data_IF_457951132525
#
_entry.id   IF_457951132525
#
_cell.length_a   1.000
_cell.length_b   1.000
_cell.length_c   1.000
_cell.angle_alpha   90.00
_cell.angle_beta   90.00
_cell.angle_gamma   90.00
#
_symmetry.space_group_name_H-M   'P 1'
#
loop_
_entity.id
_entity.type
_entity.pdbx_description
1 polymer ?
#
# COMPACT_ATOMS: atom_id res chain seq x y z
N UNK A 1 39.33 14.64 -6.21
CA UNK A 1 38.81 16.16 -6.99
C UNK A 1 37.45 16.42 -6.22
N UNK A 2 36.82 16.77 -5.03
CA UNK A 2 35.72 17.32 -4.33
C UNK A 2 34.97 18.40 -5.43
N UNK A 3 34.37 17.77 -5.92
CA UNK A 3 33.16 18.79 -6.77
C UNK A 3 32.15 19.25 -5.37
N UNK A 4 32.30 20.36 -5.44
CA UNK A 4 30.84 20.56 -4.77
C UNK A 4 29.72 20.95 -5.26
N UNK A 5 29.65 19.76 -5.35
CA UNK A 5 27.49 19.77 -5.82
C UNK A 5 27.64 21.00 -5.10
N UNK A 6 26.90 21.71 -6.10
CA UNK A 6 25.31 23.14 -5.58
C UNK A 6 24.56 22.34 -5.05
N UNK A 7 24.23 22.61 -3.57
CA UNK A 7 22.91 21.68 -3.17
C UNK A 7 21.77 22.17 -3.66
N UNK A 8 21.03 21.31 -4.21
CA UNK A 8 20.05 22.12 -4.88
C UNK A 8 18.50 22.88 -3.88
N UNK A 9 17.57 23.67 -4.10
CA UNK A 9 17.03 24.20 -3.41
C UNK A 9 15.75 23.76 -2.20
N UNK A 10 15.50 22.71 -2.92
CA UNK A 10 15.02 21.41 -2.83
C UNK A 10 15.52 20.51 -1.78
N UNK A 11 17.07 20.44 -1.26
CA UNK A 11 17.86 19.54 -0.83
C UNK A 11 17.53 20.48 0.56
N UNK A 12 18.03 22.18 0.51
CA UNK A 12 17.80 22.79 1.70
C UNK A 12 16.38 22.66 2.30
N UNK A 13 15.45 22.78 1.72
CA UNK A 13 14.21 22.65 1.66
C UNK A 13 13.60 21.37 2.71
N UNK A 14 13.95 20.33 2.09
CA UNK A 14 14.00 19.03 3.07
C UNK A 14 14.60 19.15 4.27
N UNK A 15 15.77 19.34 4.13
CA UNK A 15 16.95 19.23 5.15
C UNK A 15 15.93 19.36 7.25
N UNK A 16 14.74 20.90 6.93
CA UNK A 16 14.46 20.89 7.99
C UNK A 16 13.40 20.09 8.77
N UNK A 17 13.23 18.68 7.41
CA UNK A 17 12.45 17.50 7.56
C UNK A 17 13.06 15.97 8.76
N UNK A 18 14.43 16.23 7.53
CA UNK A 18 15.44 15.33 8.05
C UNK A 18 16.29 15.47 9.14
N UNK A 19 16.62 16.26 9.36
CA UNK A 19 16.85 16.28 10.57
C UNK A 19 16.24 16.04 11.86
N UNK A 20 15.23 15.80 12.05
CA UNK A 20 13.59 15.22 12.80
C UNK A 20 13.47 13.98 12.53
N UNK A 21 14.26 12.96 11.43
CA UNK A 21 13.69 11.21 11.54
C UNK A 21 14.78 10.96 12.42
N UNK A 22 14.06 9.67 13.26
CA UNK A 22 14.58 9.50 14.43
C UNK A 22 15.71 8.61 13.97
N UNK A 23 16.94 8.17 13.94
CA UNK A 23 18.32 7.64 13.95
C UNK A 23 18.91 8.09 12.43
N UNK A 24 18.57 9.30 12.03
CA UNK A 24 19.11 9.98 10.86
C UNK A 24 21.03 9.96 11.00
N UNK A 25 21.37 10.05 11.80
CA UNK A 25 22.73 9.55 12.30
C UNK A 25 22.95 8.73 13.12
N UNK A 26 22.27 7.69 13.06
CA UNK A 26 22.61 6.49 13.89
C UNK A 26 24.01 5.78 12.75
N UNK A 27 25.02 5.33 14.06
CA UNK A 27 25.77 4.52 13.93
C UNK A 27 25.70 3.13 13.93
N UNK A 28 26.28 2.06 13.69
CA UNK A 28 26.24 0.72 14.05
C UNK A 28 27.98 -0.23 13.36
N UNK A 29 28.23 -1.17 14.25
CA UNK A 29 29.65 -1.96 13.97
C UNK A 29 29.71 -2.97 13.04
N UNK A 30 30.10 -3.08 12.03
CA UNK A 30 30.32 -3.88 11.17
C UNK A 30 31.26 -5.12 10.82
N UNK A 31 31.34 -5.66 10.39
CA UNK A 31 32.64 -6.17 10.06
C UNK A 31 33.83 -5.61 8.78
N UNK A 32 33.29 -4.37 8.74
CA UNK A 32 34.42 -3.48 8.36
C UNK A 32 34.66 -2.18 8.86
N UNK A 33 33.95 -1.88 10.37
CA UNK A 33 34.40 -1.26 11.50
C UNK A 33 32.67 -0.22 11.37
N UNK A 34 32.79 0.95 12.09
CA UNK A 34 32.01 1.43 12.11
C UNK A 34 31.57 2.42 10.87
N UNK A 35 30.08 2.51 10.63
CA UNK A 35 29.40 2.72 9.57
C UNK A 35 27.90 3.38 10.08
N UNK A 36 27.85 4.88 9.17
CA UNK A 36 26.52 5.68 9.39
C UNK A 36 25.54 4.76 8.77
N UNK A 37 24.32 4.20 9.54
CA UNK A 37 23.25 4.08 9.28
C UNK A 37 22.77 4.51 7.85
N UNK A 38 22.34 4.00 6.96
CA UNK A 38 21.79 5.24 5.70
C UNK A 38 20.59 4.41 5.16
N UNK A 39 19.43 5.09 5.73
CA UNK A 39 18.39 3.99 4.94
C UNK A 39 17.59 4.57 3.54
N UNK A 40 18.11 3.25 2.79
CA UNK A 40 17.15 3.16 1.93
C UNK A 40 15.97 2.80 1.01
N UNK A 41 15.35 1.52 2.44
CA UNK A 41 14.25 0.85 2.21
C UNK A 41 13.16 1.70 2.54
N UNK A 42 12.72 2.62 1.87
CA UNK A 42 11.53 3.56 2.15
C UNK A 42 10.29 3.14 1.95
N UNK A 43 10.43 2.17 0.18
CA UNK A 43 9.30 1.55 -0.32
C UNK A 43 8.60 0.29 0.74
N UNK A 44 9.56 -0.29 1.96
CA UNK A 44 8.87 -0.92 2.60
C UNK A 44 8.29 -0.13 3.84
N UNK A 45 8.83 0.53 4.66
CA UNK A 45 8.66 1.46 6.14
C UNK A 45 9.35 2.24 5.53
N UNK A 46 8.00 3.51 6.57
CA UNK A 46 8.87 4.99 6.61
C UNK A 46 9.72 4.68 7.72
N UNK A 47 10.64 5.87 8.42
CA UNK A 47 10.92 5.90 9.57
C UNK A 47 10.29 7.04 10.50
N UNK A 48 10.56 6.88 12.06
CA UNK A 48 9.65 7.67 13.20
C UNK A 48 9.96 8.92 12.86
N UNK A 49 9.36 9.88 13.39
CA UNK A 49 9.63 11.25 13.28
C UNK A 49 9.52 11.97 14.45
N UNK A 50 10.26 12.69 15.01
CA UNK A 50 10.38 13.21 16.43
C UNK A 50 9.39 13.83 16.95
N UNK A 51 8.63 14.87 15.88
CA UNK A 51 7.72 15.48 16.52
C UNK A 51 5.80 14.86 16.41
N UNK A 52 6.14 13.83 15.59
CA UNK A 52 5.09 12.92 15.63
C UNK A 52 5.08 11.83 17.21
N UNK A 53 6.29 11.49 17.64
CA UNK A 53 6.20 10.36 18.15
C UNK A 53 6.15 11.68 19.91
N UNK A 54 7.04 12.91 20.28
CA UNK A 54 6.55 13.74 21.00
C UNK A 54 5.36 14.07 21.45
N UNK A 55 4.75 14.28 19.99
CA UNK A 55 3.23 15.00 20.24
C UNK A 55 2.76 13.75 20.67
N UNK A 56 2.38 12.51 20.25
CA UNK A 56 2.05 11.08 21.14
C UNK A 56 1.97 11.27 22.34
N UNK A 57 3.03 11.85 23.06
CA UNK A 57 3.49 10.75 24.64
C UNK A 57 3.11 12.27 25.13
N UNK A 58 3.23 13.89 24.88
CA UNK A 58 2.86 14.76 25.75
C UNK A 58 1.67 15.07 25.71
N UNK A 59 0.61 15.21 24.13
CA UNK A 59 0.02 15.55 24.22
C UNK A 59 -1.60 14.80 24.18
N UNK A 60 -1.25 13.81 23.52
CA UNK A 60 -2.79 12.61 23.78
C UNK A 60 -2.07 11.73 24.81
N UNK A 61 -0.95 11.42 25.02
CA UNK A 61 -0.34 10.44 26.20
C UNK A 61 -1.45 10.61 27.46
N UNK A 62 -1.58 11.62 28.28
CA UNK A 62 -1.67 12.11 29.41
C UNK A 62 -3.63 11.56 29.28
N UNK A 63 -3.79 11.79 28.37
CA UNK A 63 -5.75 11.64 28.17
C UNK A 63 -6.13 10.35 27.15
N UNK A 64 -5.35 9.37 27.21
CA UNK A 64 -4.95 8.08 26.71
C UNK A 64 -6.38 7.72 27.70
N UNK A 65 -7.44 7.06 27.38
CA UNK A 65 -8.46 6.26 27.62
C UNK A 65 -9.49 5.32 26.18
N UNK A 66 -10.46 4.80 26.82
CA UNK A 66 -10.90 4.37 25.96
C UNK A 66 -12.03 5.18 25.23
N UNK A 67 -12.39 4.95 23.76
CA UNK A 67 -13.18 5.85 23.13
C UNK A 67 -14.34 5.47 23.67
N UNK A 68 -15.59 5.89 22.66
CA UNK A 68 -16.96 5.82 22.64
C UNK A 68 -17.49 6.25 24.31
N UNK A 69 -16.71 6.39 25.06
CA UNK A 69 -17.40 7.63 26.17
C UNK A 69 -17.09 8.94 25.79
N UNK A 70 -18.53 9.91 26.40
CA UNK A 70 -18.04 11.40 26.12
C UNK A 70 -18.77 11.91 27.78
N UNK A 71 -18.64 11.16 28.84
CA UNK A 71 -18.97 11.48 29.91
C UNK A 71 -17.57 11.84 30.86
N UNK A 72 -16.02 11.31 30.60
CA UNK A 72 -14.98 11.38 31.15
C UNK A 72 -13.74 12.18 30.22
N UNK A 73 -13.61 13.61 30.69
CA UNK A 73 -12.57 14.21 30.10
C UNK A 73 -11.56 13.90 28.97
N UNK A 74 -11.48 12.60 29.71
CA UNK A 74 -10.20 11.48 28.74
C UNK A 74 -10.79 10.84 27.57
N UNK A 75 -11.74 10.54 27.93
CA UNK A 75 -13.06 9.64 27.18
C UNK A 75 -13.21 10.91 26.22
N UNK A 76 -13.54 12.05 25.98
CA UNK A 76 -14.25 12.82 25.88
C UNK A 76 -12.74 13.12 24.67
N UNK A 77 -11.66 13.38 25.10
CA UNK A 77 -10.74 14.41 24.60
C UNK A 77 -9.73 13.26 23.29
N UNK A 78 -10.41 11.68 24.16
CA UNK A 78 -9.40 10.49 22.97
C UNK A 78 -10.80 10.39 21.61
N UNK A 79 -12.21 10.55 22.33
CA UNK A 79 -13.10 10.54 21.30
C UNK A 79 -12.59 11.01 19.85
N UNK A 80 -12.78 12.65 20.30
CA UNK A 80 -12.91 14.24 19.28
C UNK A 80 -11.79 13.58 18.61
N UNK A 81 -10.29 13.43 19.35
CA UNK A 81 -8.94 13.15 18.06
C UNK A 81 -9.51 12.12 17.16
N UNK A 82 -9.79 11.07 18.01
CA UNK A 82 -10.18 9.79 17.18
C UNK A 82 -10.85 10.41 15.58
N UNK A 83 -12.24 11.06 15.72
CA UNK A 83 -13.13 11.66 15.06
C UNK A 83 -12.38 12.61 13.91
N UNK A 84 -11.38 13.47 15.10
CA UNK A 84 -10.57 14.33 13.92
C UNK A 84 -9.58 13.48 13.29
N UNK A 85 -9.11 12.65 13.33
CA UNK A 85 -8.35 11.74 12.62
C UNK A 85 -9.17 11.01 11.45
N UNK A 86 -10.00 10.96 11.98
CA UNK A 86 -10.56 9.94 10.63
C UNK A 86 -11.25 11.22 10.00
N UNK A 87 -11.36 11.95 10.03
CA UNK A 87 -11.77 13.51 9.25
C UNK A 87 -10.24 13.72 8.11
N UNK A 88 -9.00 13.79 8.82
CA UNK A 88 -8.00 14.56 8.06
C UNK A 88 -8.16 13.03 7.28
N UNK A 89 -8.24 11.83 7.47
CA UNK A 89 -7.99 10.79 6.41
C UNK A 89 -9.15 11.08 5.49
N UNK A 90 -9.93 11.00 5.55
CA UNK A 90 -10.94 11.33 4.91
C UNK A 90 -10.88 12.59 3.48
N UNK A 91 -10.75 13.33 4.37
CA UNK A 91 -10.53 14.54 3.22
C UNK A 91 -8.84 14.54 2.90
N UNK A 92 -7.51 13.88 2.94
CA UNK A 92 -6.43 13.54 2.26
C UNK A 92 -6.78 12.85 1.01
N UNK A 93 -7.98 12.11 0.71
CA UNK A 93 -8.27 10.99 -0.30
C UNK A 93 -9.49 11.93 -1.14
N UNK A 94 -9.72 12.82 -0.87
CA UNK A 94 -10.68 13.39 -1.63
C UNK A 94 -11.88 12.42 -1.42
N UNK A 95 -11.91 12.18 0.12
CA UNK A 95 -13.34 11.31 -0.07
C UNK A 95 -14.95 12.13 -0.01
N UNK A 96 -15.87 11.41 -0.14
CA UNK A 96 -17.39 12.47 -0.04
C UNK A 96 -17.89 11.89 1.04
N UNK A 97 -19.22 12.17 1.46
CA UNK A 97 -20.45 11.21 1.95
C UNK A 97 -20.84 10.05 1.56
N UNK A 98 -20.57 9.69 0.58
CA UNK A 98 -21.06 8.23 -0.12
C UNK A 98 -19.72 6.97 0.48
N UNK A 99 -18.60 7.90 1.13
CA UNK A 99 -17.52 7.19 1.41
C UNK A 99 -17.25 6.77 2.87
N UNK A 100 -17.15 5.34 2.70
CA UNK A 100 -16.98 4.69 4.60
C UNK A 100 -15.19 4.62 4.45
N UNK A 101 -15.06 4.83 5.53
CA UNK A 101 -13.43 4.69 6.37
C UNK A 101 -13.23 3.52 6.96
N UNK A 102 -12.67 2.59 7.02
CA UNK A 102 -12.38 1.75 8.17
C UNK A 102 -10.83 1.53 8.37
N UNK A 103 -10.63 1.03 9.28
CA UNK A 103 -8.85 1.53 10.01
C UNK A 103 -8.68 0.08 10.23
N UNK A 104 -8.12 -0.65 9.91
CA UNK A 104 -7.39 -2.04 10.70
C UNK A 104 -6.43 -2.44 10.37
N UNK A 105 -5.74 -3.44 11.15
CA UNK A 105 -4.66 -4.30 11.56
C UNK A 105 -3.33 -2.91 10.90
N UNK A 106 -2.11 -3.64 10.18
CA UNK A 106 -0.89 -2.76 10.50
C UNK A 106 -0.89 -2.29 8.78
N UNK A 107 -1.45 -2.46 7.84
CA UNK A 107 -1.43 -2.06 6.43
C UNK A 107 -2.34 -2.94 5.38
N UNK A 108 -2.24 -2.48 4.17
CA UNK A 108 -2.72 -2.43 3.00
C UNK A 108 -3.15 -4.09 3.11
N UNK A 109 -2.57 -4.98 3.45
CA UNK A 109 -2.79 -6.58 3.53
C UNK A 109 -3.96 -6.37 4.62
N UNK A 110 -4.25 -5.78 5.40
CA UNK A 110 -4.95 -6.56 6.86
C UNK A 110 -6.62 -6.18 6.22
N UNK A 111 -6.09 -4.43 5.68
CA UNK A 111 -7.86 -3.99 5.29
C UNK A 111 -7.73 -4.39 3.86
N UNK A 112 -7.86 -5.16 2.75
CA UNK A 112 -8.03 -5.55 1.59
C UNK A 112 -8.49 -7.05 2.03
N UNK A 113 -7.57 -7.84 2.90
CA UNK A 113 -8.63 -8.95 3.49
C UNK A 113 -10.23 -8.85 4.15
N UNK A 114 -10.01 -7.77 4.75
CA UNK A 114 -11.09 -7.58 5.54
C UNK A 114 -11.97 -6.72 4.92
N UNK A 115 -12.10 -6.04 3.58
CA UNK A 115 -12.83 -5.59 2.54
C UNK A 115 -13.56 -6.91 1.76
N UNK A 116 -12.76 -8.06 0.96
CA UNK A 116 -12.88 -9.13 0.33
C UNK A 116 -13.31 -9.88 1.71
N UNK A 117 -14.03 -10.14 2.59
CA UNK A 117 -14.53 -10.37 3.54
C UNK A 117 -15.86 -9.55 3.75
N UNK A 118 -15.95 -8.46 3.61
CA UNK A 118 -17.01 -7.22 4.00
C UNK A 118 -18.00 -7.50 2.68
N UNK A 119 -17.21 -7.93 1.53
CA UNK A 119 -18.18 -7.99 -0.54
C UNK A 119 -18.39 -9.42 0.13
N UNK A 120 -18.31 -10.21 0.65
CA UNK A 120 -18.48 -11.40 0.66
C UNK A 120 -18.02 -12.57 0.02
N UNK A 121 -16.90 -12.27 -0.53
CA UNK A 121 -16.00 -12.99 -1.42
C UNK A 121 -15.03 -14.14 -1.15
N UNK A 122 -14.80 -13.97 0.32
CA UNK A 122 -14.30 -14.83 0.81
C UNK A 122 -15.26 -16.19 1.80
N UNK A 123 -14.45 -17.39 1.65
CA UNK A 123 -15.12 -18.29 2.13
C UNK A 123 -14.03 -19.63 2.79
N UNK A 124 -14.48 -19.79 4.00
CA UNK A 124 -13.68 -20.23 4.93
C UNK A 124 -12.79 -21.66 4.32
N UNK A 125 -11.54 -22.10 4.21
CA UNK A 125 -10.68 -23.49 3.08
C UNK A 125 -11.53 -24.40 3.65
N UNK A 126 -11.79 -24.79 4.40
CA UNK A 126 -12.89 -26.03 4.93
C UNK A 126 -14.10 -26.27 4.46
N UNK A 127 -14.77 -25.13 3.75
CA UNK A 127 -15.96 -24.78 3.42
C UNK A 127 -15.91 -25.09 1.66
N UNK A 128 -14.65 -24.56 1.18
CA UNK A 128 -14.40 -24.24 -0.33
C UNK A 128 -15.27 -25.47 -1.14
N UNK A 129 -15.07 -26.49 -0.78
CA UNK A 129 -15.33 -27.83 -1.72
C UNK A 129 -16.91 -28.30 -1.48
N UNK A 130 -17.47 -27.56 -0.28
CA UNK A 130 -19.40 -27.62 -0.31
C UNK A 130 -20.29 -26.27 -0.51
N UNK A 131 -19.12 -25.34 -1.04
CA UNK A 131 -19.61 -23.98 -2.20
C UNK A 131 -19.83 -24.56 -3.61
N UNK A 132 -20.55 -24.47 -4.36
CA UNK A 132 -20.66 -24.14 -6.18
C UNK A 132 -21.66 -23.22 -6.16
N UNK A 133 -20.37 -21.85 -6.88
CA UNK A 133 -20.94 -20.83 -7.34
C UNK A 133 -21.45 -20.97 -8.54
N UNK A 134 -22.84 -20.56 -9.18
CA UNK A 134 -22.63 -20.34 -10.71
C UNK A 134 -21.65 -19.65 -10.94
N UNK A 135 -21.65 -19.76 -12.67
CA UNK A 135 -20.53 -18.88 -13.03
C UNK A 135 -20.76 -17.73 -13.45
N UNK A 136 -22.60 -17.84 -13.89
CA UNK A 136 -23.52 -16.16 -14.17
C UNK A 136 -22.83 -15.31 -12.77
N UNK A 137 -22.83 -15.64 -11.29
CA UNK A 137 -22.77 -15.03 -10.23
C UNK A 137 -21.32 -14.76 -10.16
N UNK A 138 -20.70 -15.63 -10.67
CA UNK A 138 -18.88 -15.76 -10.09
C UNK A 138 -18.72 -14.53 -10.55
N UNK A 139 -17.68 -13.54 -9.56
CA UNK A 139 -17.19 -11.99 -9.79
C UNK A 139 -16.23 -12.86 -11.04
N UNK A 140 -15.58 -11.68 -11.45
CA UNK A 140 -13.92 -11.61 -11.93
C UNK A 140 -13.67 -10.62 -11.63
N UNK A 141 -12.39 -10.23 -11.02
CA UNK A 141 -11.37 -9.58 -10.78
C UNK A 141 -9.96 -9.40 -11.90
N UNK A 142 -9.76 -8.30 -12.23
CA UNK A 142 -8.42 -7.92 -12.73
C UNK A 142 -7.87 -7.63 -12.17
N UNK A 143 -6.83 -7.59 -12.04
CA UNK A 143 -5.26 -7.17 -11.54
C UNK A 143 -4.22 -6.88 -12.55
N UNK A 144 -3.08 -5.79 -11.99
CA UNK A 144 -2.27 -5.46 -13.40
C UNK A 144 -0.54 -6.90 -13.14
N UNK A 145 -0.20 -6.53 -14.28
CA UNK A 145 1.05 -7.68 -13.93
C UNK A 145 1.81 -7.08 -12.86
N UNK A 146 1.82 -6.11 -12.18
CA UNK A 146 2.69 -5.34 -11.61
C UNK A 146 2.56 -5.37 -10.01
N UNK A 147 1.15 -6.27 -10.14
CA UNK A 147 0.45 -6.38 -8.24
C UNK A 147 1.60 -6.59 -7.22
N UNK A 148 1.19 -6.27 -5.95
CA UNK A 148 2.40 -6.64 -4.71
C UNK A 148 1.54 -7.67 -4.77
N UNK A 149 2.15 -9.10 -3.94
CA UNK A 149 1.25 -9.93 -3.56
C UNK A 149 0.30 -9.85 -2.75
N UNK A 150 -0.04 -8.93 -1.97
CA UNK A 150 -1.02 -8.63 -1.25
C UNK A 150 -2.07 -8.23 -2.09
N UNK A 151 -2.16 -7.63 -3.46
CA UNK A 151 -3.31 -7.32 -4.03
C UNK A 151 -3.45 -8.55 -5.39
N UNK A 152 -2.29 -9.46 -5.23
CA UNK A 152 -2.83 -10.61 -6.08
C UNK A 152 -3.22 -11.59 -5.10
N UNK A 153 -2.21 -12.26 -4.35
CA UNK A 153 -2.52 -13.60 -3.73
C UNK A 153 -3.88 -13.50 -3.13
N UNK A 154 -3.89 -12.33 -2.44
CA UNK A 154 -5.38 -12.18 -1.57
C UNK A 154 -6.60 -12.25 -2.26
N UNK A 155 -6.69 -11.49 -4.13
CA UNK A 155 -7.32 -12.24 -4.58
C UNK A 155 -7.83 -13.70 -5.48
N UNK A 156 -6.79 -14.64 -5.32
CA UNK A 156 -6.70 -15.89 -5.49
C UNK A 156 -7.05 -16.51 -4.96
N UNK A 157 -7.37 -16.39 -3.33
CA UNK A 157 -7.55 -16.93 -2.28
C UNK A 157 -9.30 -16.40 -2.57
N UNK A 158 -10.07 -15.96 -3.14
CA UNK A 158 -11.66 -15.55 -3.01
C UNK A 158 -12.22 -16.55 -4.34
N UNK A 159 -13.69 -16.19 -4.10
CA UNK A 159 -14.16 -17.30 -4.88
C UNK A 159 -14.28 -16.59 -6.40
N UNK A 160 -13.80 -14.91 -6.56
CA UNK A 160 -13.84 -14.83 -8.01
C UNK A 160 -12.63 -15.29 -8.86
N UNK A 161 -12.55 -15.11 -10.15
CA UNK A 161 -12.15 -15.54 -11.22
C UNK A 161 -11.22 -14.75 -10.77
N UNK A 162 -10.03 -14.93 -11.43
CA UNK A 162 -8.84 -13.72 -11.53
C UNK A 162 -8.24 -13.31 -12.58
N UNK A 163 -8.01 -12.37 -13.49
CA UNK A 163 -6.96 -12.34 -14.83
C UNK A 163 -6.25 -10.93 -14.69
N UNK A 164 -4.81 -11.93 -15.02
CA UNK A 164 -3.91 -10.59 -14.86
C UNK A 164 -3.91 -10.05 -16.46
N UNK A 165 -3.77 -8.51 -16.55
CA UNK A 165 -3.78 -7.46 -17.55
C UNK A 165 -2.47 -7.75 -17.87
N UNK A 166 -2.04 -8.04 -19.49
CA UNK A 166 -0.84 -8.17 -19.44
C UNK A 166 -0.41 -6.43 -20.36
N UNK A 167 0.78 -6.80 -19.81
CA UNK A 167 1.78 -5.62 -20.07
C UNK A 167 1.55 -5.34 -21.93
N UNK A 168 1.50 -4.25 -22.17
CA UNK A 168 1.98 -3.64 -23.75
C UNK A 168 3.68 -3.98 -24.16
N UNK A 169 3.94 -3.51 -25.74
CA UNK A 169 4.83 -3.94 -25.77
C UNK A 169 6.70 -3.12 -25.14
N UNK A 170 6.14 -2.14 -24.21
CA UNK A 170 7.00 -1.56 -23.24
C UNK A 170 7.18 -2.09 -22.66
N UNK A 171 6.34 -3.15 -21.60
CA UNK A 171 6.34 -3.38 -20.44
C UNK A 171 5.34 -2.66 -18.95
N UNK A 172 4.59 -1.71 -19.95
CA UNK A 172 2.98 -0.94 -19.21
C UNK A 172 2.24 -1.36 -19.13
N UNK A 173 1.41 -1.09 -18.42
CA UNK A 173 -0.23 -1.43 -18.55
C UNK A 173 -0.77 -1.07 -19.49
N UNK A 174 -1.10 -2.18 -19.98
CA UNK A 174 -2.16 -2.19 -21.52
C UNK A 174 -3.69 -1.85 -21.21
N UNK A 175 -3.86 -0.64 -21.41
CA UNK A 175 -5.37 -0.64 -21.11
C UNK A 175 -6.26 -0.77 -22.99
N UNK A 176 -5.62 -1.23 -23.81
CA UNK A 176 -6.42 -1.91 -24.51
C UNK A 176 -6.96 -3.13 -24.60
N UNK A 177 -5.60 -4.02 -23.85
CA UNK A 177 -5.87 -5.85 -23.62
C UNK A 177 -6.56 -5.32 -22.25
N UNK A 178 -6.63 -4.62 -21.37
CA UNK A 178 -7.67 -4.28 -20.57
C UNK A 178 -8.60 -4.33 -20.56
N UNK A 179 -9.31 -3.71 -22.11
CA UNK A 179 -10.83 -3.19 -22.57
C UNK A 179 -11.25 -4.95 -23.20
N UNK A 180 -10.31 -5.52 -23.57
CA UNK A 180 -10.77 -6.88 -24.48
C UNK A 180 -11.16 -7.82 -23.12
N UNK A 181 -10.22 -7.68 -22.28
CA UNK A 181 -11.19 -8.90 -20.96
C UNK A 181 -12.09 -8.37 -20.61
N UNK A 182 -12.35 -7.02 -19.84
CA UNK A 182 -13.61 -6.35 -19.74
C UNK A 182 -14.95 -7.14 -20.67
N UNK A 183 -14.27 -6.89 -22.18
CA UNK A 183 -15.38 -7.18 -22.91
C UNK A 183 -15.37 -8.75 -23.27
N UNK A 184 -14.72 -9.62 -22.70
CA UNK A 184 -14.60 -11.09 -23.02
C UNK A 184 -15.42 -11.48 -21.44
N UNK A 185 -15.34 -10.82 -20.49
CA UNK A 185 -15.91 -11.06 -19.51
C UNK A 185 -17.15 -10.23 -18.97
N UNK A 186 -18.02 -9.82 -20.77
CA UNK A 186 -19.23 -8.71 -20.33
C UNK A 186 -20.73 -9.34 -19.66
N UNK A 187 -20.56 -10.81 -19.53
CA UNK A 187 -21.68 -11.70 -18.49
C UNK A 187 -21.39 -11.59 -17.58
N UNK A 188 -20.38 -11.39 -16.67
CA UNK A 188 -20.65 -10.93 -15.91
C UNK A 188 -21.12 -10.20 -14.42
N UNK A 189 -22.05 -10.23 -13.57
CA UNK A 189 -22.55 -9.43 -13.13
C UNK A 189 -21.89 -8.61 -12.07
N UNK A 190 -20.66 -9.24 -11.25
CA UNK A 190 -19.84 -8.14 -10.98
C UNK A 190 -18.26 -8.20 -10.99
N UNK A 191 -17.72 -7.05 -11.63
CA UNK A 191 -16.31 -6.90 -12.66
C UNK A 191 -15.88 -5.80 -11.80
N UNK A 192 -14.74 -6.17 -10.89
CA UNK A 192 -13.60 -5.32 -9.96
C UNK A 192 -12.55 -5.53 -10.66
N UNK A 193 -11.64 -4.15 -11.06
CA UNK A 193 -10.30 -4.09 -11.19
C UNK A 193 -9.89 -4.09 -9.98
N UNK A 194 -8.72 -4.72 -9.76
CA UNK A 194 -8.02 -4.12 -8.14
C UNK A 194 -6.39 -4.02 -8.66
N UNK A 195 -6.07 -2.81 -8.85
CA UNK A 195 -4.88 -2.43 -9.55
C UNK A 195 -4.53 -1.53 -8.69
N UNK A 196 -2.72 -1.69 -8.63
CA UNK A 196 -1.37 -1.07 -7.96
C UNK A 196 -1.64 0.25 -8.45
N UNK A 197 -1.39 1.37 -7.65
CA UNK A 197 -1.00 3.00 -8.36
C UNK A 197 0.17 2.89 -9.22
N UNK A 198 1.21 2.14 -8.50
CA UNK A 198 2.49 2.55 -8.88
C UNK A 198 3.05 1.01 -8.41
N UNK A 199 3.99 0.22 -8.91
CA UNK A 199 5.04 -0.87 -8.83
C UNK A 199 5.77 -0.38 -7.64
N UNK A 200 5.94 -1.85 -6.36
CA UNK A 200 6.85 -1.17 -5.41
C UNK A 200 8.09 -1.85 -5.73
N UNK A 201 8.43 -2.07 -6.87
CA UNK A 201 9.91 -2.64 -7.70
C UNK A 201 10.64 -1.70 -8.37
N UNK A 202 9.39 -1.21 -9.69
CA UNK A 202 10.20 -0.38 -10.49
C UNK A 202 9.51 1.50 -10.09
N UNK A 203 8.43 1.67 -9.52
CA UNK A 203 8.12 3.57 -9.58
C UNK A 203 7.07 3.40 -10.07
N UNK A 204 6.96 2.88 -11.23
CA UNK A 204 6.06 3.01 -12.18
C UNK A 204 4.97 3.11 -12.15
N UNK A 205 4.15 4.07 -12.34
CA UNK A 205 2.49 4.60 -12.45
C UNK A 205 1.74 3.68 -12.82
N UNK A 206 0.63 3.19 -12.78
CA UNK A 206 -0.24 2.72 -13.77
C UNK A 206 -1.42 3.97 -14.22
N UNK A 207 -2.33 3.64 -15.11
CA UNK A 207 -3.80 4.62 -15.56
C UNK A 207 -4.70 4.34 -14.85
N UNK A 208 -4.73 4.43 -13.25
CA UNK A 208 -5.78 4.03 -12.43
C UNK A 208 -7.15 4.63 -12.63
N UNK A 209 -7.08 5.83 -12.94
CA UNK A 209 -8.52 6.84 -13.58
C UNK A 209 -9.45 6.27 -14.51
N UNK A 210 -7.66 5.73 -16.08
CA UNK A 210 -8.50 5.39 -17.23
C UNK A 210 -9.05 4.17 -17.25
N UNK A 211 -8.57 3.55 -15.96
CA UNK A 211 -9.08 2.03 -15.64
C UNK A 211 -10.60 2.54 -14.79
N UNK A 212 -10.66 2.73 -14.17
CA UNK A 212 -11.92 3.07 -13.52
C UNK A 212 -12.97 3.57 -14.20
N UNK A 213 -12.85 4.64 -15.23
CA UNK A 213 -13.53 4.59 -15.85
C UNK A 213 -13.98 4.16 -17.16
N UNK A 214 -13.24 3.06 -17.33
CA UNK A 214 -13.85 2.02 -18.53
C UNK A 214 -14.39 0.94 -17.82
N UNK A 215 -14.15 0.77 -16.14
CA UNK A 215 -14.55 -0.23 -15.76
C UNK A 215 -16.58 0.24 -15.36
N UNK A 216 -16.59 1.67 -14.76
CA UNK A 216 -17.99 2.32 -14.86
C UNK A 216 -18.47 2.07 -16.22
N UNK A 217 -18.33 2.13 -17.50
CA UNK A 217 -18.41 2.41 -18.52
C UNK A 217 -18.91 0.89 -18.67
N UNK A 218 -18.87 -0.27 -18.14
CA UNK A 218 -19.33 -1.92 -18.39
C UNK A 218 -19.41 -2.13 -16.97
N UNK A 219 -20.42 -1.15 -16.74
CA UNK A 219 -20.93 -1.64 -15.07
C UNK A 219 -19.95 -2.50 -13.94
N UNK A 220 -18.65 -2.05 -13.88
CA UNK A 220 -17.74 -2.77 -12.98
C UNK A 220 -17.51 -1.52 -12.09
N UNK A 221 -16.46 -2.06 -11.22
CA UNK A 221 -15.90 -1.10 -10.02
C UNK A 221 -14.09 -0.91 -9.84
N UNK A 222 -14.03 -0.19 -9.60
CA UNK A 222 -12.19 0.20 -9.52
C UNK A 222 -11.67 0.10 -8.08
N UNK A 223 -10.65 -0.86 -7.40
CA UNK A 223 -10.11 -0.57 -6.47
C UNK A 223 -8.22 -0.35 -6.67
N UNK A 224 -8.16 0.79 -5.71
CA UNK A 224 -6.82 1.00 -6.41
C UNK A 224 -5.60 0.90 -4.94
N UNK A 225 -4.61 0.01 -4.91
CA UNK A 225 -3.80 -0.18 -4.37
C UNK A 225 -2.28 1.58 -3.85
N UNK A 226 -2.59 2.13 -3.23
CA UNK A 226 -2.06 3.38 -3.11
C UNK A 226 -0.73 3.08 -1.70
N UNK A 227 -0.47 1.46 -1.38
CA UNK A 227 0.78 1.36 -0.39
C UNK A 227 1.83 1.84 -0.89
N UNK A 228 2.41 1.84 -2.13
CA UNK A 228 3.89 2.20 -2.69
C UNK A 228 3.32 3.83 -2.97
N UNK A 229 2.52 4.41 -3.41
CA UNK A 229 2.80 5.82 -4.21
C UNK A 229 2.11 6.58 -2.75
N UNK A 230 1.10 5.93 -2.23
CA UNK A 230 0.30 6.76 -0.88
C UNK A 230 1.59 8.06 -0.32
N UNK A 231 2.83 7.75 -0.41
CA UNK A 231 3.64 8.44 0.49
C UNK A 231 3.85 9.89 -0.14
N UNK A 232 4.03 10.04 -1.60
CA UNK A 232 4.15 10.50 -2.60
C UNK A 232 3.50 11.48 -3.15
N UNK A 233 2.44 10.92 -3.53
CA UNK A 233 1.39 11.46 -4.88
C UNK A 233 0.31 12.12 -3.68
N UNK A 234 -0.02 12.82 -4.36
CA UNK A 234 -2.15 12.90 -4.42
C UNK A 234 -2.89 11.77 -4.08
N UNK A 235 -3.73 11.53 -3.53
CA UNK A 235 -4.64 10.82 -3.70
C UNK A 235 -6.13 11.34 -3.56
N UNK A 236 -6.62 11.39 -4.86
CA UNK A 236 -7.68 11.93 -5.28
C UNK A 236 -8.57 10.64 -4.97
N UNK A 237 -10.00 10.32 -5.00
CA UNK A 237 -10.82 9.57 -5.07
C UNK A 237 -12.09 9.63 -5.77
N UNK A 238 -12.20 11.01 -6.14
CA UNK A 238 -13.22 11.69 -6.71
C UNK A 238 -12.95 13.11 -7.53
N UNK A 239 -11.96 13.19 -8.81
CA UNK A 239 -11.48 13.55 -9.81
C UNK A 239 -12.43 13.77 -10.53
N UNK A 240 -13.23 13.48 -11.16
CA UNK A 240 -14.45 13.58 -11.69
C UNK A 240 -15.72 12.28 -11.39
N UNK A 241 -17.28 12.53 -12.30
CA UNK A 241 -18.43 11.48 -12.04
C UNK A 241 -17.85 10.49 -13.19
N UNK A 242 -16.78 9.89 -13.56
CA UNK A 242 -16.47 9.04 -15.02
C UNK A 242 -15.67 7.87 -14.11
N UNK A 243 -14.67 8.91 -13.37
CA UNK A 243 -12.97 8.20 -13.24
C UNK A 243 -12.66 7.96 -12.10
N UNK A 244 -13.95 8.20 -10.91
CA UNK A 244 -14.05 8.08 -9.33
C UNK A 244 -13.28 6.60 -9.44
N UNK A 245 -12.99 6.57 -7.68
CA UNK A 245 -12.47 5.46 -7.57
C UNK A 245 -13.39 4.80 -6.28
N UNK A 246 -13.83 3.30 -6.75
CA UNK A 246 -14.84 3.02 -5.48
C UNK A 246 -14.16 2.38 -4.54
N UNK A 247 -13.25 2.00 -4.58
CA UNK A 247 -12.76 1.71 -3.03
C UNK A 247 -10.82 2.17 -3.42
N UNK A 248 -10.34 2.36 -1.92
CA UNK A 248 -8.42 2.67 -2.17
C UNK A 248 -8.16 2.15 -0.76
N UNK A 249 -7.29 1.50 -1.04
CA UNK A 249 -6.07 1.00 -0.17
C UNK A 249 -4.97 1.33 0.72
N UNK A 250 -4.46 1.83 1.56
CA UNK A 250 -2.73 2.35 1.66
C UNK A 250 -2.23 1.85 3.17
N UNK A 251 -0.82 1.92 3.27
CA UNK A 251 0.01 1.42 4.46
C UNK A 251 0.45 2.87 4.53
N UNK A 252 -0.25 3.39 6.12
CA UNK A 252 0.37 4.53 6.32
C UNK A 252 1.79 4.20 7.12
N UNK A 253 2.11 3.29 7.77
CA UNK A 253 3.52 2.89 7.98
C UNK A 253 4.55 3.04 7.47
N UNK A 254 4.55 2.97 5.98
CA UNK A 254 5.14 3.57 4.82
C UNK A 254 5.41 5.53 4.55
N UNK A 255 4.69 6.19 5.23
CA UNK A 255 4.74 7.58 5.31
C UNK A 255 5.84 7.94 6.35
N UNK A 256 6.06 9.07 6.15
CA UNK A 256 7.37 9.68 7.10
C UNK A 256 6.70 9.69 8.44
N UNK A 257 7.14 9.61 9.72
CA UNK A 257 6.41 9.08 10.43
C UNK A 257 5.59 8.26 10.85
N UNK A 258 5.25 7.59 10.14
CA UNK A 258 3.92 6.34 10.33
C UNK A 258 4.06 5.64 10.62
N UNK A 259 5.23 4.72 11.23
CA UNK A 259 5.74 2.91 11.96
C UNK A 259 4.59 3.15 12.86
N UNK A 260 3.59 2.18 13.38
CA UNK A 260 2.92 2.08 14.27
C UNK A 260 1.50 2.83 13.97
N UNK A 261 1.19 3.17 12.44
CA UNK A 261 -0.10 3.10 12.11
C UNK A 261 -0.90 2.21 12.16
N UNK A 262 -2.22 2.19 12.13
CA UNK A 262 -3.30 1.40 10.88
C UNK A 262 -3.25 0.98 9.59
N UNK A 263 -3.56 -0.16 9.20
CA UNK A 263 -3.90 0.16 7.61
C UNK A 263 -5.40 1.22 7.43
N UNK A 264 -5.34 2.05 6.33
CA UNK A 264 -6.36 2.28 5.55
C UNK A 264 -6.99 1.87 4.80
N UNK A 265 -8.34 2.24 4.51
CA UNK A 265 -9.28 1.21 3.16
C UNK A 265 -10.49 2.46 3.34
N UNK A 266 -10.62 3.14 2.09
CA UNK A 266 -11.86 4.02 2.11
C UNK A 266 -12.37 3.27 0.36
N UNK A 267 -13.97 3.18 0.68
CA UNK A 267 -15.05 2.80 -0.24
C UNK A 267 -16.00 3.46 -0.09
N UNK A 268 -17.05 3.30 -1.29
CA UNK A 268 -17.90 3.92 -1.92
C UNK A 268 -19.14 2.84 -0.86
N UNK A 269 -19.94 3.10 -0.41
CA UNK A 269 -21.16 2.33 1.32
C UNK A 269 -22.04 1.64 0.43
N UNK A 270 -22.00 2.05 -1.34
CA UNK A 270 -23.14 1.22 -1.96
C UNK A 270 -22.45 -0.15 -2.12
N UNK A 271 -21.04 -0.51 -1.71
CA UNK A 271 -20.32 -1.78 -1.66
C UNK A 271 -20.90 -2.46 -0.47
N UNK A 272 -21.22 -2.14 0.68
CA UNK A 272 -21.32 -2.57 1.71
C UNK A 272 -22.87 -2.97 1.80
N UNK A 273 -23.10 -4.26 1.97
CA UNK A 273 -23.92 -4.99 2.06
C UNK A 273 -24.82 -5.57 3.23
N UNK A 274 -23.81 -5.84 4.11
CA UNK A 274 -24.12 -6.65 5.11
C UNK A 274 -24.68 -5.87 6.40
N UNK A 275 -25.33 -7.04 7.24
CA UNK A 275 -26.01 -6.23 8.10
C UNK A 275 -25.68 -6.78 9.66
N UNK A 276 -24.55 -7.80 9.64
CA UNK A 276 -23.25 -7.90 10.19
C UNK A 276 -22.29 -7.98 9.83
N UNK A 277 -21.59 -6.68 10.97
CA UNK A 277 -20.16 -6.67 10.61
C UNK A 277 -19.43 -7.57 10.65
N UNK A 278 -17.98 -7.32 9.66
CA UNK A 278 -17.33 -8.92 9.66
C UNK A 278 -16.52 -8.79 10.63
N UNK A 279 -16.65 -8.33 11.89
CA UNK A 279 -15.75 -8.69 13.26
C UNK A 279 -16.84 -7.88 14.33
N UNK A 280 -17.87 -8.99 14.55
CA UNK A 280 -19.26 -8.52 15.42
C UNK A 280 -18.55 -8.21 17.32
N UNK A 281 -18.81 -7.29 17.60
CA UNK A 281 -18.14 -7.45 19.37
C UNK A 281 -18.75 -6.25 19.95
N UNK A 282 -17.63 -5.63 21.09
CA UNK A 282 -18.37 -4.62 21.62
C UNK A 282 -18.20 -3.22 21.13
N UNK A 283 -18.88 -2.49 21.24
CA UNK A 283 -18.99 -1.46 20.37
C UNK A 283 -19.71 -1.24 18.76
N UNK A 284 -20.13 -2.92 18.45
CA UNK A 284 -20.99 -2.42 17.31
C UNK A 284 -22.01 -2.67 17.40
N UNK A 285 -22.59 -2.82 18.75
CA UNK A 285 -24.36 -2.98 19.01
C UNK A 285 -24.88 -2.06 19.91
N UNK A 286 -25.94 -1.22 19.29
CA UNK A 286 -26.87 -0.45 20.19
C UNK A 286 -26.97 -0.88 21.34
N UNK A 287 -27.75 -1.85 21.10
CA UNK A 287 -27.96 -2.86 22.17
C UNK A 287 -28.18 -4.60 22.01
N UNK A 288 -28.19 -5.45 23.19
CA UNK A 288 -28.63 -6.84 23.40
C UNK A 288 -29.21 -7.02 24.88
N UNK A 289 -29.52 -8.23 24.74
CA UNK A 289 -30.26 -9.09 25.60
C UNK A 289 -29.91 -10.38 26.31
N UNK A 290 -30.14 -10.82 27.26
CA UNK A 290 -30.19 -12.06 27.96
C UNK A 290 -30.37 -13.34 26.77
N UNK A 291 -31.81 -13.42 25.97
CA UNK A 291 -32.50 -13.80 25.34
C UNK A 291 -31.94 -14.01 23.71
N UNK A 292 -30.79 -13.87 23.86
CA UNK A 292 -30.52 -13.45 21.99
C UNK A 292 -30.16 -12.48 21.09
N UNK A 293 -31.32 -11.44 21.61
CA UNK A 293 -31.51 -10.30 20.73
C UNK A 293 -30.49 -9.50 20.46
N UNK A 294 -30.30 -8.72 19.69
CA UNK A 294 -28.87 -7.69 19.57
C UNK A 294 -29.62 -7.15 18.37
N UNK A 295 -29.19 -5.39 18.27
CA UNK A 295 -29.17 -4.74 16.99
C UNK A 295 -27.74 -4.22 16.99
N UNK A 296 -27.42 -4.29 15.58
CA UNK A 296 -25.94 -3.33 15.59
C UNK A 296 -26.02 -1.92 15.39
N UNK A 297 -25.28 -1.32 15.40
CA UNK A 297 -25.30 0.09 14.98
C UNK A 297 -25.55 0.29 13.58
N UNK A 298 -26.53 1.66 13.32
CA UNK A 298 -26.51 1.66 12.18
C UNK A 298 -25.66 2.71 10.67
N UNK A 299 -24.77 3.17 11.25
CA UNK A 299 -23.40 4.05 10.58
C UNK A 299 -22.46 2.96 10.78
N UNK A 300 -22.18 2.67 9.37
CA UNK A 300 -21.10 1.38 8.50
C UNK A 300 -19.76 1.44 9.14
N UNK A 301 -19.57 2.64 9.57
CA UNK A 301 -17.86 3.11 10.08
C UNK A 301 -17.91 2.69 11.73
N UNK A 302 -19.42 2.98 12.30
CA UNK A 302 -18.83 2.74 13.95
C UNK A 302 -19.14 1.18 14.08
N UNK A 303 -20.27 0.44 13.07
CA UNK A 303 -20.59 -0.78 13.50
C UNK A 303 -19.49 -1.84 12.89
N UNK A 304 -18.19 -1.43 11.92
CA UNK A 304 -17.22 -2.16 10.89
C UNK A 304 -16.03 -1.54 12.26
N UNK A 305 -16.19 -0.80 13.41
CA UNK A 305 -14.84 -0.54 14.42
C UNK A 305 -15.31 -1.70 15.81
N UNK A 306 -15.25 -2.86 15.70
CA UNK A 306 -15.79 -3.96 16.47
C UNK A 306 -14.20 -3.78 17.45
N UNK A 307 -14.53 -3.59 18.93
CA UNK A 307 -13.58 -4.11 20.31
C UNK A 307 -13.38 -2.77 20.14
N UNK A 308 -12.41 -1.83 21.01
CA UNK A 308 -11.42 -0.97 21.38
C UNK A 308 -10.84 -0.48 20.06
N UNK A 309 -10.66 0.10 18.98
CA UNK A 309 -10.37 0.86 17.54
C UNK A 309 -8.75 1.15 17.98
N UNK A 310 -8.19 1.39 17.35
CA UNK A 310 -6.64 0.99 17.46
C UNK A 310 -6.72 2.86 17.11
N UNK A 311 -6.95 3.83 18.04
CA UNK A 311 -7.48 5.06 18.52
C UNK A 311 -5.92 6.13 18.00
N UNK A 312 -5.00 5.19 18.51
CA UNK A 312 -3.78 6.03 18.77
C UNK A 312 -2.76 5.87 17.39
N UNK A 313 -3.05 4.51 16.59
CA UNK A 313 -1.96 4.04 15.25
C UNK A 313 -3.20 5.59 14.35
N UNK A 314 -4.60 5.16 14.56
CA UNK A 314 -5.62 6.24 13.80
C UNK A 314 -4.75 7.77 14.21
N UNK A 315 -4.57 8.34 15.29
CA UNK A 315 -4.16 9.57 15.16
C UNK A 315 -2.83 10.26 14.69
N UNK A 316 -1.79 8.94 14.79
CA UNK A 316 -1.01 9.17 14.46
C UNK A 316 -1.10 8.45 13.06
N UNK A 317 -1.40 8.19 12.00
CA UNK A 317 -2.00 8.18 10.61
C UNK A 317 -2.25 9.57 10.05
N UNK A 318 -2.96 10.46 11.00
CA UNK A 318 -3.31 12.12 10.10
C UNK A 318 -2.44 12.48 10.49
N UNK A 319 -1.57 12.52 11.89
CA UNK A 319 -0.33 13.38 12.04
C UNK A 319 0.66 13.32 10.92
N UNK A 320 1.04 11.42 10.18
CA UNK A 320 1.87 11.43 9.66
C UNK A 320 1.42 11.65 7.97
N UNK A 321 -0.26 12.17 7.76
CA UNK A 321 -0.39 12.41 6.87
C UNK A 321 -0.54 14.39 6.43
N UNK A 322 -0.60 15.16 7.56
CA UNK A 322 -0.21 16.12 7.95
C UNK A 322 1.07 16.52 7.72
N UNK A 323 2.32 15.81 7.93
CA UNK A 323 3.19 15.82 8.05
C UNK A 323 3.71 15.78 6.08
N UNK A 324 3.23 15.17 5.96
CA UNK A 324 3.21 14.92 4.09
C UNK A 324 2.94 16.38 3.26
N UNK A 325 1.49 16.77 3.72
CA UNK A 325 0.96 17.98 3.03
C UNK A 325 1.96 19.26 3.94
N UNK A 326 2.22 19.35 4.78
CA UNK A 326 3.19 20.44 4.95
C UNK A 326 5.06 20.27 4.30
N UNK A 327 4.86 18.78 4.10
CA UNK A 327 6.27 18.62 2.76
C UNK A 327 6.08 19.03 1.33
N UNK A 328 5.00 19.30 1.21
CA UNK A 328 3.94 19.92 -0.32
C UNK A 328 4.31 18.44 -0.98
N UNK A 329 3.33 18.04 -1.60
CA UNK A 329 3.32 16.71 -2.45
C UNK A 329 4.28 16.95 -3.91
N UNK A 330 3.97 18.23 -4.22
CA UNK A 330 4.81 18.51 -5.42
C UNK A 330 6.21 18.95 -5.33
N UNK A 331 6.78 19.29 -4.03
CA UNK A 331 8.28 19.58 -3.97
C UNK A 331 8.49 18.06 -3.56
N UNK A 332 8.00 17.14 -3.06
CA UNK A 332 8.18 15.71 -2.72
C UNK A 332 8.25 15.18 -4.45
N UNK A 333 7.42 15.22 -5.25
CA UNK A 333 7.58 14.76 -6.49
C UNK A 333 8.94 15.51 -7.32
N UNK A 334 8.95 16.82 -7.52
CA UNK A 334 9.85 17.13 -7.80
C UNK A 334 11.62 16.91 -7.46
N UNK A 335 11.39 16.71 -6.48
CA UNK A 335 13.19 16.34 -5.40
C UNK A 335 12.73 14.77 -5.85
N UNK A 336 11.64 13.75 -5.93
CA UNK A 336 11.79 12.59 -6.66
C UNK A 336 12.39 12.19 -8.02
N UNK A 337 12.13 13.11 -8.69
CA UNK A 337 12.71 13.69 -9.90
C UNK A 337 13.99 13.67 -9.82
N UNK A 338 14.47 15.00 -9.46
CA UNK A 338 15.55 15.31 -9.38
C UNK A 338 16.65 13.64 -8.93
N UNK A 339 16.28 13.40 -8.05
CA UNK A 339 16.83 11.71 -7.49
C UNK A 339 16.77 10.86 -8.53
N UNK A 340 15.85 10.82 -9.36
CA UNK A 340 15.93 9.59 -10.12
C UNK A 340 16.64 9.68 -11.46
N UNK A 341 17.09 11.07 -11.45
CA UNK A 341 17.55 11.67 -12.58
C UNK A 341 19.06 11.45 -12.68
N UNK A 342 19.34 12.21 -11.43
CA UNK A 342 20.81 11.81 -10.74
C UNK A 342 20.99 10.18 -10.38
N UNK A 343 20.44 9.29 -10.30
CA UNK A 343 20.51 7.54 -10.14
C UNK A 343 20.93 6.91 -11.37
N UNK A 344 19.89 7.38 -12.16
CA UNK A 344 20.05 6.84 -13.80
C UNK A 344 21.15 7.60 -14.14
N UNK A 345 21.59 8.66 -14.26
CA UNK A 345 22.88 9.51 -14.50
C UNK A 345 24.42 8.65 -13.88
N UNK A 346 23.94 8.32 -12.71
CA UNK A 346 25.42 7.64 -12.40
C UNK A 346 25.53 6.23 -12.16
N UNK A 347 24.33 5.53 -12.38
CA UNK A 347 24.39 3.85 -12.71
C UNK A 347 24.28 3.22 -14.10
N UNK A 348 23.48 4.41 -15.01
CA UNK A 348 23.43 4.02 -16.78
C UNK A 348 25.17 3.26 -16.71
N UNK A 349 25.86 3.81 -16.49
CA UNK A 349 27.01 4.00 -16.78
C UNK A 349 27.88 2.56 -16.24
N UNK A 350 27.20 2.08 -15.15
CA UNK A 350 28.27 0.73 -13.95
C UNK A 350 28.14 -0.31 -14.67
N UNK A 351 29.49 -0.76 -15.36
CA UNK A 351 29.79 -2.28 -16.05
C UNK A 351 29.13 -3.54 -15.21
N UNK A 352 28.03 -4.05 -15.91
CA UNK A 352 27.47 -5.25 -15.25
C UNK A 352 26.56 -5.17 -14.21
N UNK A 353 25.99 -3.93 -13.92
CA UNK A 353 24.66 -3.20 -13.27
C UNK A 353 23.62 -3.14 -14.39
N UNK A 354 22.20 -3.51 -14.27
CA UNK A 354 21.38 -3.30 -14.79
C UNK A 354 19.76 -3.04 -13.64
N UNK A 355 19.87 -1.89 -14.56
CA UNK A 355 18.36 -0.91 -13.98
C UNK A 355 17.17 -1.51 -14.24
N UNK A 356 16.22 -2.04 -13.51
CA UNK A 356 15.01 -2.69 -14.46
C UNK A 356 14.00 -1.88 -14.44
N UNK A 357 13.25 -2.16 -16.13
CA UNK A 357 12.64 -1.12 -16.89
C UNK A 357 13.69 0.30 -17.09
N UNK A 358 14.94 0.32 -17.23
CA UNK A 358 15.22 1.61 -17.70
C UNK A 358 14.84 2.30 -18.40
N UNK A 359 14.12 1.81 -19.24
CA UNK A 359 13.92 2.49 -20.64
C UNK A 359 12.52 3.41 -19.93
N UNK A 360 12.09 3.38 -18.79
CA UNK A 360 11.24 4.12 -18.12
C UNK A 360 11.71 4.70 -16.86
N UNK A 361 12.15 6.14 -17.50
CA UNK A 361 12.83 7.16 -16.19
C UNK A 361 11.77 7.68 -15.42
N UNK A 362 10.44 8.05 -16.29
CA UNK A 362 9.04 8.65 -15.20
C UNK A 362 8.72 7.68 -14.08
N UNK A 363 9.19 7.85 -13.36
CA UNK A 363 8.40 6.98 -11.99
C UNK A 363 9.24 7.71 -10.98
N UNK A 364 8.54 7.20 -9.51
CA UNK A 364 8.87 7.69 -8.33
C UNK A 364 10.01 6.91 -8.20
N UNK A 365 10.74 7.57 -7.07
CA UNK A 365 11.92 7.03 -6.78
C UNK A 365 12.34 5.56 -6.04
N UNK A 366 11.82 4.40 -7.14
CA UNK A 366 11.88 3.44 -6.57
C UNK A 366 12.96 2.49 -7.83
N UNK A 367 14.27 2.39 -7.38
CA UNK A 367 15.18 1.89 -8.27
C UNK A 367 15.01 0.16 -8.34
N UNK A 368 15.21 -0.74 -8.76
CA UNK A 368 15.65 -1.78 -8.65
C UNK A 368 16.77 -2.32 -9.75
N UNK A 369 17.49 -3.31 -9.39
CA UNK A 369 18.84 -3.69 -10.25
C UNK A 369 19.64 -4.98 -9.96
N UNK A 370 20.27 -5.41 -10.58
CA UNK A 370 20.98 -6.55 -10.42
C UNK A 370 22.05 -6.19 -11.11
N UNK A 371 23.39 -6.82 -10.24
CA UNK A 371 24.85 -7.00 -11.12
C UNK A 371 25.02 -8.52 -11.62
N UNK A 372 25.19 -8.28 -12.92
CA UNK A 372 25.73 -9.61 -13.61
C UNK A 372 26.40 -10.63 -12.60
N UNK A 373 26.09 -11.77 -12.22
CA UNK A 373 27.29 -12.87 -11.82
C UNK A 373 27.20 -12.66 -9.90
N UNK A 374 26.32 -11.79 -9.79
CA UNK A 374 26.59 -11.31 -8.06
C UNK A 374 24.75 -11.86 -7.59
N UNK A 375 24.66 -12.56 -6.37
CA UNK A 375 23.58 -12.81 -5.73
C UNK A 375 23.43 -12.15 -4.94
N UNK A 376 22.07 -11.40 -5.25
CA UNK A 376 21.23 -10.23 -4.04
C UNK A 376 21.58 -10.33 -2.85
N UNK A 377 21.71 -11.59 -2.41
CA UNK A 377 21.58 -11.50 -0.62
C UNK A 377 23.19 -10.70 -0.52
N UNK A 378 24.75 -10.70 -1.23
CA UNK A 378 25.72 -10.60 -1.00
C UNK A 378 25.92 -9.36 -1.56
N UNK A 379 24.95 -8.65 -2.24
CA UNK A 379 24.95 -7.42 -2.87
C UNK A 379 24.52 -6.23 -1.27
N UNK A 380 23.49 -7.12 -1.13
CA UNK A 380 22.68 -6.27 0.08
C UNK A 380 23.40 -6.53 1.32
N UNK A 381 24.03 -7.18 1.50
CA UNK A 381 25.29 -7.97 2.66
C UNK A 381 26.37 -6.46 2.67
N UNK A 382 26.98 -6.32 1.07
CA UNK A 382 28.09 -5.28 0.94
C UNK A 382 27.93 -4.17 1.29
N UNK A 383 26.54 -4.09 1.14
CA UNK A 383 25.77 -2.47 0.87
C UNK A 383 25.75 -2.06 2.58
N UNK A 384 25.13 -2.95 3.39
CA UNK A 384 25.20 -2.84 4.64
C UNK A 384 26.05 -2.64 5.14
N UNK A 385 27.15 -3.43 4.95
CA UNK A 385 28.37 -4.05 6.34
C UNK A 385 29.39 -2.92 5.71
N UNK A 386 30.15 -2.76 4.89
CA UNK A 386 30.83 -1.48 3.99
C UNK A 386 30.84 -0.10 4.20
N UNK A 387 29.13 0.19 3.49
CA UNK A 387 28.93 1.36 3.09
C UNK A 387 27.93 1.55 3.99
N UNK A 388 27.32 1.17 5.04
CA UNK A 388 25.96 1.28 5.78
C UNK A 388 24.36 1.85 4.86
N UNK A 389 25.05 1.14 3.65
CA UNK A 389 23.54 1.13 2.62
C UNK A 389 22.48 0.56 3.03
N UNK A 390 21.44 0.76 3.76
CA UNK A 390 20.20 -0.44 4.09
C UNK A 390 19.03 -0.53 2.51
N UNK A 391 19.46 -1.83 2.06
CA UNK A 391 18.44 -2.05 0.96
C UNK A 391 17.64 -3.20 0.76
N UNK A 392 16.97 -3.54 0.28
CA UNK A 392 16.08 -4.53 0.27
C UNK A 392 16.49 -5.65 -0.99
N UNK A 393 16.94 -7.30 -0.95
CA UNK A 393 17.03 -7.93 -1.76
C UNK A 393 15.87 -8.80 -1.97
N UNK A 394 15.68 -9.31 -3.55
CA UNK A 394 15.31 -10.33 -3.37
C UNK A 394 13.59 -10.08 -4.81
N UNK A 395 12.71 -10.59 -4.60
CA UNK A 395 11.61 -10.81 -5.33
C UNK A 395 10.26 -9.29 -4.76
N UNK A 396 11.23 -9.10 -3.68
CA UNK A 396 10.38 -7.53 -3.47
C UNK A 396 8.99 -7.91 -3.46
N UNK A 397 8.13 -9.08 -2.64
CA UNK A 397 6.86 -9.35 -2.59
C UNK A 397 6.19 -9.05 -4.51
N UNK A 398 6.53 -9.31 -5.38
CA UNK A 398 5.92 -9.23 -6.52
C UNK A 398 6.53 -9.87 -7.51
N UNK A 399 6.29 -11.13 -7.19
CA UNK A 399 6.96 -12.66 -7.81
C UNK A 399 6.52 -12.38 -9.37
N UNK A 400 5.37 -12.27 -9.51
CA UNK A 400 5.04 -12.62 -11.42
C UNK A 400 5.70 -10.97 -12.06
N UNK A 401 5.39 -9.89 -11.34
CA UNK A 401 6.28 -9.00 -12.33
C UNK A 401 7.69 -9.07 -12.40
N UNK A 402 8.71 -9.77 -11.33
CA UNK A 402 9.76 -10.31 -11.07
C UNK A 402 10.17 -11.18 -11.83
N UNK A 403 9.24 -12.09 -12.50
CA UNK A 403 9.18 -13.32 -13.62
C UNK A 403 9.09 -12.16 -14.83
N UNK A 404 8.16 -11.08 -15.13
CA UNK A 404 8.23 -10.64 -16.03
C UNK A 404 9.40 -9.60 -16.68
N UNK A 405 9.92 -9.13 -15.36
CA UNK A 405 11.12 -8.24 -15.56
C UNK A 405 12.55 -9.00 -15.71
N UNK A 406 12.71 -10.09 -15.07
CA UNK A 406 13.69 -11.09 -15.69
C UNK A 406 13.81 -11.99 -16.83
N UNK A 407 12.71 -11.88 -17.63
CA UNK A 407 12.38 -12.84 -18.68
C UNK A 407 12.58 -14.16 -17.85
N UNK A 408 11.68 -14.43 -17.32
CA UNK A 408 11.87 -15.82 -16.44
C UNK A 408 10.55 -16.40 -17.20
N UNK A 409 11.11 -17.68 -18.14
CA UNK A 409 9.20 -18.11 -18.61
C UNK A 409 9.02 -19.49 -17.67
N UNK A 410 7.92 -20.18 -17.95
CA UNK A 410 7.18 -20.95 -17.25
C UNK A 410 8.06 -22.20 -17.18
N UNK A 411 8.87 -22.72 -17.90
CA UNK A 411 9.61 -23.76 -17.98
C UNK A 411 11.03 -23.15 -17.11
N UNK A 412 11.43 -22.37 -17.06
CA UNK A 412 12.62 -21.61 -16.19
C UNK A 412 12.15 -21.97 -14.68
N UNK A 413 10.61 -20.90 -14.40
CA UNK A 413 9.92 -21.07 -13.61
C UNK A 413 9.84 -22.64 -12.34
N UNK A 414 9.55 -23.46 -13.67
CA UNK A 414 9.14 -24.54 -12.84
C UNK A 414 10.30 -25.96 -12.33
N UNK A 415 11.19 -24.95 -12.91
CA UNK A 415 12.55 -25.56 -12.61
C UNK A 415 12.74 -24.89 -11.56
N UNK A 416 12.93 -23.92 -11.34
CA UNK A 416 13.71 -22.97 -9.88
C UNK A 416 12.54 -23.69 -9.04
N UNK A 417 11.27 -23.67 -9.10
CA UNK A 417 10.49 -24.37 -7.97
C UNK A 417 10.85 -25.33 -7.38
N UNK A 418 11.32 -26.57 -8.38
CA UNK A 418 11.36 -27.71 -8.49
C UNK A 418 12.88 -27.89 -7.35
N UNK A 419 13.75 -26.81 -7.37
CA UNK A 419 15.39 -27.21 -6.85
C UNK A 419 15.24 -26.18 -5.78
N UNK A 420 14.08 -25.12 -5.27
CA UNK A 420 14.02 -24.15 -3.87
C UNK A 420 12.96 -25.47 -3.56
N UNK A 421 11.66 -26.06 -3.57
CA UNK A 421 11.14 -27.55 -2.71
C UNK A 421 11.76 -28.03 -2.36
N UNK A 422 13.16 -28.87 -2.97
CA UNK A 422 14.03 -29.82 -2.51
C UNK A 422 15.24 -29.37 -1.65
N UNK A 423 15.32 -27.99 -1.62
CA UNK A 423 16.14 -27.43 -0.33
C UNK A 423 17.03 -26.85 -1.10
N UNK A 424 17.03 -26.46 -2.22
CA UNK A 424 18.67 -25.69 -3.11
C UNK A 424 18.18 -24.08 -2.99
N UNK A 425 18.56 -23.36 -1.61
CA UNK A 425 18.32 -22.28 -1.01
C UNK A 425 19.12 -21.26 -1.94
N UNK A 426 19.98 -21.41 -2.29
CA UNK A 426 21.25 -20.92 -3.13
C UNK A 426 20.85 -19.89 -4.82
N UNK A 427 19.93 -20.94 -5.23
CA UNK A 427 18.34 -20.42 -6.22
C UNK A 427 17.62 -19.42 -6.55
N UNK A 428 17.12 -19.30 -4.66
CA UNK A 428 15.81 -18.23 -4.15
C UNK A 428 16.36 -16.78 -4.99
#
# INVERSE_FOLDING_TARGET
MTTTEETTQLELYFQQFRKNIIGVNQEFVSPFGKQKLIYTDWTASGRLYRPIEEKLMNEFGPYVANTHTETTISGTAMTMAYHQARNIIKKHVNANENDVLITDGTGMTGVVNKFQRILGLRIAENLKEFTAIPKAIKPIVFISHMEHHSNQTSWLETIADVEVIPADAEGLFCLNEFKKLVEKYSDRSFKIASITSCSNVTGIKTPYHEVAKIMHQNNGVCFVDFACSGPYVEINMHPDNESYLDAIFFSPHKFLGGPGTSGVLVFNKNLYKNNVPDCPGGGTVSWTNPWGGHKYIDNIEDREDGGTPGFLQVIKTALAIQLKEKMGVQNILDREHELVDYVFEQLESVENLTILANQHKNRLGVISFYIKDLHFNLGVKILNDKFGIQTRGGCSCAGTYGHYLLHVDEETSNDLICQITSGDLIKK
#
